data_IF_593327972079
#
_entry.id   IF_593327972079
#
_cell.length_a   1.000
_cell.length_b   1.000
_cell.length_c   1.000
_cell.angle_alpha   90.00
_cell.angle_beta   90.00
_cell.angle_gamma   90.00
#
_symmetry.space_group_name_H-M   'P 1'
#
loop_
_entity.id
_entity.type
_entity.pdbx_description
1 polymer ?
#
# COMPACT_ATOMS: atom_id res chain seq x y z
N UNK A 1 19.69 39.47 13.63
CA UNK A 1 18.28 40.53 12.98
C UNK A 1 17.91 39.79 11.80
N UNK A 2 16.88 39.34 11.36
CA UNK A 2 16.26 38.61 10.32
C UNK A 2 16.81 39.32 8.69
N UNK A 3 17.08 38.86 7.69
CA UNK A 3 16.13 38.15 6.92
C UNK A 3 16.89 37.62 5.81
N UNK A 4 16.29 36.34 4.55
CA UNK A 4 16.63 36.37 3.71
C UNK A 4 16.95 35.47 3.14
N UNK A 5 16.27 34.10 2.91
CA UNK A 5 15.38 33.74 1.33
C UNK A 5 16.46 32.75 0.76
N UNK A 6 16.48 31.57 0.62
CA UNK A 6 16.96 30.61 -0.66
C UNK A 6 16.96 31.11 -1.92
N UNK A 7 18.42 31.01 -2.33
CA UNK A 7 18.76 31.45 -3.63
C UNK A 7 19.16 30.22 -3.96
N UNK A 8 18.31 29.48 -4.14
CA UNK A 8 18.90 28.00 -5.03
C UNK A 8 19.44 28.49 -5.98
N UNK A 9 20.95 28.74 -6.48
CA UNK A 9 21.70 29.16 -7.11
C UNK A 9 21.87 28.20 -8.33
N UNK A 10 20.04 27.94 -8.77
CA UNK A 10 20.31 26.99 -10.37
C UNK A 10 20.50 28.62 -11.80
N UNK A 11 21.75 28.53 -12.23
CA UNK A 11 21.81 29.08 -13.18
C UNK A 11 21.68 28.06 -14.82
N UNK A 12 20.59 28.31 -15.42
CA UNK A 12 20.06 27.27 -16.12
C UNK A 12 20.55 28.40 -17.61
N UNK A 13 20.96 28.10 -18.43
CA UNK A 13 21.49 28.33 -19.66
C UNK A 13 21.51 26.86 -20.95
N UNK A 14 20.94 27.42 -21.60
CA UNK A 14 20.70 26.52 -22.66
C UNK A 14 20.47 24.87 -22.07
N UNK A 15 19.65 25.07 -21.68
CA UNK A 15 18.71 23.70 -21.82
C UNK A 15 19.58 22.39 -20.73
N UNK A 16 20.93 22.21 -20.88
CA UNK A 16 21.26 21.14 -19.82
C UNK A 16 22.17 21.88 -18.68
N UNK A 17 22.14 21.22 -17.37
CA UNK A 17 22.46 21.41 -16.24
C UNK A 17 23.84 20.83 -16.31
N UNK A 18 24.77 21.86 -16.48
CA UNK A 18 26.14 21.46 -16.39
C UNK A 18 27.00 22.33 -15.00
N UNK A 19 27.12 21.08 -14.30
CA UNK A 19 28.22 21.40 -13.22
C UNK A 19 26.93 20.45 -12.03
N UNK A 20 28.46 19.51 -11.20
CA UNK A 20 28.45 18.54 -10.13
C UNK A 20 27.08 17.51 -10.05
N UNK A 21 27.42 17.14 -11.31
CA UNK A 21 26.67 15.15 -11.23
C UNK A 21 27.09 14.25 -10.26
N UNK A 22 28.30 14.68 -9.91
CA UNK A 22 28.94 13.41 -9.16
C UNK A 22 28.01 13.68 -7.70
N UNK A 23 28.15 14.32 -7.18
CA UNK A 23 27.52 14.20 -4.97
C UNK A 23 25.85 14.38 -5.38
N UNK A 24 25.63 14.53 -6.59
CA UNK A 24 23.78 13.63 -6.97
C UNK A 24 23.45 12.48 -7.37
N UNK A 25 24.80 12.58 -8.39
CA UNK A 25 24.70 10.49 -8.33
C UNK A 25 24.57 9.72 -7.19
N UNK A 26 25.64 10.52 -6.53
CA UNK A 26 25.80 9.69 -5.12
C UNK A 26 25.17 9.50 -3.79
N UNK A 27 24.41 10.84 -3.88
CA UNK A 27 23.18 11.10 -3.32
C UNK A 27 21.76 10.29 -3.41
N UNK A 28 21.69 9.99 -4.89
CA UNK A 28 20.68 9.57 -5.81
C UNK A 28 20.98 7.70 -5.43
N UNK A 29 22.16 7.29 -5.99
CA UNK A 29 22.41 6.19 -5.59
C UNK A 29 22.18 5.63 -4.44
N UNK A 30 22.65 6.12 -2.71
CA UNK A 30 22.51 6.13 -1.79
C UNK A 30 21.10 5.80 -1.27
N UNK A 31 20.44 7.47 -2.08
CA UNK A 31 18.66 6.93 -1.62
C UNK A 31 18.21 5.43 -1.96
N UNK A 32 18.34 5.56 -3.05
CA UNK A 32 17.80 3.91 -3.88
C UNK A 32 18.43 2.80 -3.34
N UNK A 33 20.00 2.57 -2.34
CA UNK A 33 20.14 1.66 -1.55
C UNK A 33 19.39 1.89 0.10
N UNK A 34 19.34 3.18 0.24
CA UNK A 34 18.73 3.24 1.47
C UNK A 34 16.86 2.67 1.34
N UNK A 35 16.07 3.17 0.12
CA UNK A 35 14.93 2.64 -0.25
C UNK A 35 14.68 0.80 0.02
N UNK A 36 15.71 0.37 -0.82
CA UNK A 36 16.04 -1.55 -0.90
C UNK A 36 16.29 -1.97 0.20
N UNK A 37 17.18 -0.84 1.12
CA UNK A 37 17.09 -1.87 2.35
C UNK A 37 15.84 -1.62 3.55
N UNK A 38 14.68 -1.31 3.28
CA UNK A 38 13.83 -1.75 4.11
C UNK A 38 12.93 -3.04 3.83
N UNK A 39 13.21 -3.66 2.62
CA UNK A 39 13.01 -4.74 1.82
C UNK A 39 13.59 -6.10 2.94
N UNK A 40 14.38 -5.28 4.16
CA UNK A 40 15.13 -6.67 4.58
C UNK A 40 14.65 -6.37 6.35
N UNK A 41 13.89 -7.19 6.97
CA UNK A 41 13.79 -6.96 8.32
C UNK A 41 12.53 -8.17 8.52
N UNK A 42 12.11 -9.27 7.24
CA UNK A 42 11.33 -10.50 7.67
C UNK A 42 11.99 -11.59 7.48
N UNK A 43 12.64 -12.19 8.56
CA UNK A 43 12.74 -13.20 9.05
C UNK A 43 12.73 -14.55 7.96
N UNK A 44 13.89 -15.45 8.32
CA UNK A 44 14.76 -16.50 8.06
C UNK A 44 13.65 -17.23 8.30
N UNK A 45 12.57 -17.86 7.61
CA UNK A 45 12.11 -19.23 7.30
C UNK A 45 10.40 -19.12 6.41
N UNK A 46 10.81 -19.66 5.06
CA UNK A 46 9.97 -20.40 4.43
C UNK A 46 9.93 -20.50 3.02
N UNK A 47 10.95 -21.66 2.86
CA UNK A 47 11.07 -22.19 1.29
C UNK A 47 10.39 -22.71 0.44
N UNK A 48 8.81 -22.79 0.92
CA UNK A 48 7.65 -22.79 0.13
C UNK A 48 6.52 -21.63 -0.02
N UNK A 49 6.59 -20.80 0.32
CA UNK A 49 5.81 -19.39 0.63
C UNK A 49 5.48 -18.72 -0.54
N UNK A 50 4.32 -18.44 -1.32
CA UNK A 50 4.26 -17.49 -2.49
C UNK A 50 4.47 -15.95 -1.95
N UNK A 51 4.71 -15.37 -3.26
CA UNK A 51 5.10 -13.68 -2.88
C UNK A 51 3.81 -12.89 -2.19
N UNK A 52 3.90 -11.90 -1.38
CA UNK A 52 3.34 -10.97 -0.88
C UNK A 52 2.87 -10.47 -2.74
N UNK A 53 3.07 -9.60 -3.69
CA UNK A 53 2.53 -9.21 -4.31
C UNK A 53 1.75 -10.81 -5.38
N UNK A 54 1.59 -12.00 -4.81
CA UNK A 54 0.98 -13.29 -5.32
C UNK A 54 -0.32 -12.70 -4.75
N UNK A 55 -0.26 -12.68 -3.20
CA UNK A 55 -1.82 -12.68 -2.85
C UNK A 55 -2.57 -11.41 -2.51
N UNK A 56 -1.54 -10.58 -3.17
CA UNK A 56 -2.41 -8.95 -3.05
C UNK A 56 -3.18 -8.78 -4.09
N UNK A 57 -2.66 -10.20 -5.20
CA UNK A 57 -3.62 -9.85 -6.98
C UNK A 57 -4.86 -10.59 -7.29
N UNK A 58 -4.71 -11.68 -5.58
CA UNK A 58 -6.13 -12.77 -5.13
C UNK A 58 -7.07 -12.27 -5.95
N UNK A 59 -8.05 -12.60 -6.26
CA UNK A 59 -9.35 -12.25 -6.85
C UNK A 59 -10.19 -13.10 -6.32
N UNK A 60 -10.66 -12.35 -4.96
CA UNK A 60 -11.37 -12.53 -3.91
C UNK A 60 -12.71 -12.35 -4.68
N UNK A 61 -13.85 -13.14 -4.09
CA UNK A 61 -15.54 -12.87 -4.26
C UNK A 61 -15.58 -11.77 -2.91
N UNK A 62 -16.40 -10.72 -3.69
CA UNK A 62 -16.54 -9.45 -2.57
C UNK A 62 -18.10 -9.52 -2.60
N UNK A 63 -19.01 -9.66 -1.85
CA UNK A 63 -20.13 -9.65 -1.10
C UNK A 63 -20.62 -8.38 -0.58
N UNK A 64 -21.21 -7.62 -1.46
CA UNK A 64 -22.13 -5.94 -1.13
C UNK A 64 -23.45 -6.27 -0.78
N UNK A 65 -23.94 -6.15 0.56
CA UNK A 65 -25.28 -5.85 1.15
C UNK A 65 -25.63 -4.85 1.58
N UNK A 66 -27.31 -4.10 1.11
CA UNK A 66 -27.57 -3.04 1.14
C UNK A 66 -28.17 -3.25 2.93
N UNK A 67 -27.51 -2.08 4.18
CA UNK A 67 -28.30 -1.68 5.78
C UNK A 67 -29.33 -1.36 5.65
N UNK A 68 -30.58 -2.13 5.99
CA UNK A 68 -31.77 -1.30 6.36
C UNK A 68 -31.58 -0.07 7.05
N UNK A 69 -32.55 0.60 6.38
CA UNK A 69 -32.46 2.28 6.97
C UNK A 69 -32.72 2.46 8.63
N UNK A 70 -33.64 1.33 9.15
CA UNK A 70 -33.22 1.39 10.69
C UNK A 70 -32.05 0.87 11.01
N UNK A 71 -31.26 0.25 10.59
CA UNK A 71 -29.87 0.07 11.39
C UNK A 71 -28.78 0.73 11.22
N UNK A 72 -28.99 2.23 10.61
CA UNK A 72 -28.21 2.73 9.78
C UNK A 72 -27.66 3.57 8.38
N UNK A 73 -28.19 2.42 7.61
CA UNK A 73 -28.74 2.41 6.30
C UNK A 73 -26.97 2.36 5.24
N UNK A 74 -27.12 2.41 4.35
CA UNK A 74 -25.61 2.21 3.28
C UNK A 74 -25.57 0.68 3.10
N UNK A 75 -24.08 0.51 2.71
CA UNK A 75 -24.22 -0.96 2.51
C UNK A 75 -22.57 -1.20 3.35
N UNK A 76 -22.87 -3.07 3.80
CA UNK A 76 -21.97 -3.53 4.21
C UNK A 76 -20.89 -3.96 3.20
N UNK A 77 -19.51 -4.54 3.01
CA UNK A 77 -18.84 -5.17 1.50
C UNK A 77 -17.61 -6.41 2.84
N UNK A 78 -18.15 -7.52 2.27
CA UNK A 78 -17.03 -8.05 2.72
C UNK A 78 -16.52 -9.22 1.90
N UNK A 79 -15.85 -9.68 2.47
CA UNK A 79 -14.94 -11.06 1.33
C UNK A 79 -15.02 -12.16 1.97
N UNK A 80 -15.73 -12.99 1.44
CA UNK A 80 -16.29 -14.38 2.06
C UNK A 80 -15.05 -15.36 2.67
N UNK A 81 -14.04 -15.47 1.45
CA UNK A 81 -12.92 -16.49 2.01
C UNK A 81 -12.18 -15.70 3.10
N UNK A 82 -12.09 -14.52 3.67
CA UNK A 82 -11.61 -14.12 4.21
C UNK A 82 -11.94 -14.13 5.63
N UNK A 83 -13.11 -14.51 5.95
CA UNK A 83 -14.36 -13.89 6.80
C UNK A 83 -14.92 -12.83 7.23
N UNK A 84 -16.49 -12.92 6.89
CA UNK A 84 -17.20 -11.71 7.02
C UNK A 84 -16.99 -10.53 8.03
N UNK A 85 -16.37 -11.39 9.30
CA UNK A 85 -16.07 -9.87 10.31
C UNK A 85 -14.82 -9.93 10.74
N UNK A 86 -13.63 -10.54 9.35
CA UNK A 86 -12.72 -10.29 9.58
C UNK A 86 -11.80 -9.60 8.08
N UNK A 87 -12.57 -9.13 6.93
CA UNK A 87 -12.52 -8.53 6.11
C UNK A 87 -13.76 -7.93 5.76
N UNK A 88 -14.17 -6.85 6.31
CA UNK A 88 -15.27 -5.76 6.66
C UNK A 88 -14.94 -4.64 6.03
N UNK A 89 -15.65 -3.62 5.15
CA UNK A 89 -15.97 -2.41 5.25
C UNK A 89 -17.13 -2.12 5.20
N UNK A 90 -17.72 -1.04 5.71
CA UNK A 90 -19.18 0.21 5.31
C UNK A 90 -19.04 1.15 4.50
N UNK A 91 -19.62 1.77 4.15
CA UNK A 91 -20.09 3.06 3.06
C UNK A 91 -21.32 3.58 2.22
N UNK A 92 -21.61 4.92 2.39
CA UNK A 92 -22.78 5.12 2.30
C UNK A 92 -23.29 4.77 1.01
N UNK A 93 -22.01 4.61 0.11
CA UNK A 93 -22.64 4.03 -1.32
C UNK A 93 -21.91 2.73 -1.74
N UNK A 94 -22.49 1.86 -2.77
CA UNK A 94 -21.60 0.66 -3.29
C UNK A 94 -20.28 0.65 -3.28
N UNK A 95 -20.08 2.29 -4.54
CA UNK A 95 -18.51 1.98 -4.65
C UNK A 95 -17.33 2.68 -3.02
N UNK A 96 -17.46 3.52 -2.01
CA UNK A 96 -17.55 3.73 -0.92
C UNK A 96 -17.01 2.54 -0.10
N UNK A 97 -18.09 1.22 0.12
CA UNK A 97 -17.73 0.11 0.72
C UNK A 97 -16.82 -0.86 0.05
N UNK A 98 -16.85 -0.47 -1.25
CA UNK A 98 -15.99 -1.51 -2.02
C UNK A 98 -14.25 -0.57 -2.01
N UNK A 99 -14.30 0.32 -2.09
CA UNK A 99 -13.01 1.42 -1.83
C UNK A 99 -12.11 0.84 -0.46
N UNK A 100 -13.48 1.00 0.59
CA UNK A 100 -12.88 1.10 2.06
C UNK A 100 -12.52 -0.74 2.52
N UNK A 101 -13.24 -1.42 1.90
CA UNK A 101 -13.31 -2.87 1.38
C UNK A 101 -11.41 -3.06 1.05
N UNK A 102 -11.52 -2.51 -0.21
CA UNK A 102 -9.89 -3.26 -0.96
C UNK A 102 -8.85 -2.51 -0.08
N UNK A 103 -8.94 -1.54 0.28
CA UNK A 103 -8.12 -1.36 1.04
C UNK A 103 -7.38 -1.42 2.52
N UNK A 104 -9.04 -2.14 2.89
CA UNK A 104 -8.23 -2.77 3.83
C UNK A 104 -8.07 -4.13 4.09
N UNK A 105 -8.40 -5.15 3.38
CA UNK A 105 -8.02 -6.05 1.92
C UNK A 105 -6.24 -6.19 2.23
N UNK A 106 -5.71 -5.37 1.60
CA UNK A 106 -4.63 -5.09 1.21
C UNK A 106 -3.58 -4.65 2.30
N UNK A 107 -3.73 -3.81 3.70
CA UNK A 107 -3.27 -4.03 4.76
C UNK A 107 -3.27 -4.61 5.65
N UNK A 108 -4.66 -6.31 5.56
CA UNK A 108 -4.41 -7.59 6.23
C UNK A 108 -3.54 -8.31 5.94
N UNK A 109 -3.95 -8.72 4.36
CA UNK A 109 -2.86 -9.48 3.51
C UNK A 109 -1.85 -9.15 3.92
N UNK A 110 -1.09 -7.76 3.30
CA UNK A 110 0.21 -7.64 4.58
C UNK A 110 0.51 -8.01 5.81
N UNK A 111 -0.16 -7.72 7.11
CA UNK A 111 -0.20 -8.03 8.21
C UNK A 111 0.24 -9.34 8.50
N UNK A 112 -0.95 -10.37 7.72
CA UNK A 112 -0.74 -11.84 7.74
C UNK A 112 0.77 -12.46 7.20
N UNK A 113 0.71 -11.39 5.62
CA UNK A 113 2.27 -11.99 5.04
C UNK A 113 3.46 -12.11 6.04
N UNK A 114 3.61 -10.47 6.48
CA UNK A 114 4.54 -10.00 7.63
C UNK A 114 4.44 -10.97 9.15
N UNK A 115 3.09 -11.47 9.53
CA UNK A 115 3.07 -12.38 10.99
C UNK A 115 3.62 -13.43 10.30
N UNK A 116 3.68 -14.09 9.02
CA UNK A 116 3.84 -15.87 8.85
C UNK A 116 2.50 -16.57 8.72
N UNK A 117 1.42 -15.73 9.07
CA UNK A 117 0.16 -16.38 9.10
C UNK A 117 -0.17 -16.90 7.57
N UNK A 118 -1.36 -17.75 8.06
CA UNK A 118 -1.96 -18.72 6.79
C UNK A 118 -2.87 -17.69 5.94
N UNK A 119 -2.82 -17.34 4.56
CA UNK A 119 -3.75 -16.54 4.08
C UNK A 119 -4.70 -17.50 2.71
N UNK A 120 -5.95 -17.25 3.52
CA UNK A 120 -6.75 -18.28 2.41
C UNK A 120 -7.07 -17.56 0.88
N UNK A 121 -6.85 -18.42 0.11
CA UNK A 121 -6.95 -18.23 -1.47
C UNK A 121 -8.57 -18.46 -2.09
N UNK A 122 -8.83 -17.83 -2.53
CA UNK A 122 -10.64 -17.81 -3.11
C UNK A 122 -10.51 -19.26 -3.78
N UNK A 123 -12.01 -19.76 -3.53
CA UNK A 123 -12.29 -21.22 -4.15
C UNK A 123 -12.34 -21.01 -5.71
#
# INVERSE_FOLDING_TARGET
>A
MFDDRVKIGVKIKDGQVIGEEAGHKQFIESMKKIVNFKDNKDNKNNKNRKSLEYYLNLKYKIIIEKIDEEDGGGFDAYIKELGKYTCCACGETVEEAYNSLIEFKNELIKKWYEEGKEIPEPE
#
